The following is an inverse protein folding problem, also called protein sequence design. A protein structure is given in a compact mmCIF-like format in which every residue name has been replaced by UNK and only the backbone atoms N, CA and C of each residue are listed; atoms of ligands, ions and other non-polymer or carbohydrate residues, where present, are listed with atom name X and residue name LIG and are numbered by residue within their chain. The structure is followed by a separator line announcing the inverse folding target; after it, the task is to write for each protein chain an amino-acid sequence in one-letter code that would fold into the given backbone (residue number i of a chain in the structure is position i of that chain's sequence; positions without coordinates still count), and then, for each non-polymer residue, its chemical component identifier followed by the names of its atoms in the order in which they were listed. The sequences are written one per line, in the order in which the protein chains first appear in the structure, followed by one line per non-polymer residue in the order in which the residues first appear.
data_IF_289312430845
#
_entry.id   IF_289312430845
#
_cell.length_a   1.000
_cell.length_b   1.000
_cell.length_c   1.000
_cell.angle_alpha   90.00
_cell.angle_beta   90.00
_cell.angle_gamma   90.00
#
_symmetry.space_group_name_H-M   'P 1'
#
loop_
_entity.id
_entity.type
_entity.pdbx_description
1 polymer ?
#
# COMPACT_ATOMS: atom_id res chain seq x y z
N UNK A 1 -3.14 6.45 26.37
CA UNK A 1 -3.17 7.20 25.43
C UNK A 1 -2.67 6.19 24.11
N UNK A 2 -3.97 5.89 23.81
CA UNK A 2 -4.17 4.56 22.80
C UNK A 2 -3.63 4.74 21.20
N UNK A 3 -2.27 4.56 20.73
CA UNK A 3 -1.96 4.97 18.95
C UNK A 3 -3.31 4.29 18.53
N UNK A 4 -3.67 5.19 17.80
CA UNK A 4 -4.79 4.63 16.78
C UNK A 4 -4.43 4.40 15.38
N UNK A 5 -4.04 2.83 15.36
CA UNK A 5 -3.41 2.23 14.15
C UNK A 5 -4.43 3.07 13.13
N UNK A 6 -4.43 3.38 11.93
CA UNK A 6 -5.07 4.33 11.10
C UNK A 6 -5.53 3.25 9.94
N UNK A 7 -6.29 2.91 9.21
CA UNK A 7 -6.59 2.32 7.90
C UNK A 7 -5.82 3.33 6.75
N UNK A 8 -5.69 4.25 7.08
CA UNK A 8 -4.53 4.94 6.24
C UNK A 8 -3.17 5.06 6.52
N UNK A 9 -2.60 5.51 5.31
CA UNK A 9 -1.20 5.57 5.82
C UNK A 9 -0.35 5.98 4.68
N UNK A 10 0.76 7.00 5.32
CA UNK A 10 1.48 7.84 4.02
C UNK A 10 2.99 6.66 4.45
N UNK A 11 3.52 7.00 3.16
CA UNK A 11 5.26 6.82 3.03
C UNK A 11 5.42 7.85 2.47
N UNK A 12 6.67 8.78 2.96
CA UNK A 12 7.12 10.13 2.53
C UNK A 12 8.65 9.47 1.37
N UNK A 13 8.59 9.49 0.33
CA UNK A 13 10.26 9.12 -0.39
C UNK A 13 10.78 10.07 -1.12
N UNK A 14 11.50 10.05 -1.54
CA UNK A 14 12.26 11.02 -2.35
C UNK A 14 12.93 10.06 -3.57
N UNK A 15 12.58 10.84 -4.80
CA UNK A 15 13.41 10.00 -6.20
C UNK A 15 14.39 10.12 -5.93
N UNK A 16 15.14 8.99 -6.43
CA UNK A 16 17.04 8.81 -6.39
C UNK A 16 16.99 8.60 -7.72
N UNK A 17 18.57 8.41 -8.18
CA UNK A 17 18.92 8.60 -9.50
C UNK A 17 18.41 6.95 -10.09
N UNK A 18 18.62 6.07 -9.26
CA UNK A 18 18.44 4.69 -9.21
C UNK A 18 17.22 4.54 -9.76
N UNK A 19 16.04 5.40 -9.60
CA UNK A 19 14.99 4.96 -10.41
C UNK A 19 14.49 5.84 -11.61
N UNK A 20 15.46 5.90 -12.27
CA UNK A 20 14.96 7.18 -13.44
C UNK A 20 15.67 5.88 -14.71
N UNK A 21 14.37 5.93 -15.76
CA UNK A 21 14.81 5.02 -16.83
C UNK A 21 15.83 5.82 -17.93
N UNK A 22 16.11 5.74 -19.07
CA UNK A 22 16.35 5.83 -19.82
C UNK A 22 15.92 7.12 -20.60
N UNK A 23 14.45 7.42 -20.31
CA UNK A 23 13.87 8.38 -20.67
C UNK A 23 13.80 10.15 -19.95
N UNK A 24 14.81 9.57 -18.96
CA UNK A 24 14.49 10.12 -17.79
C UNK A 24 13.73 10.49 -17.00
N UNK A 25 12.89 9.51 -16.55
CA UNK A 25 12.05 9.88 -15.42
C UNK A 25 11.31 8.82 -14.74
N UNK A 26 10.92 8.79 -13.52
CA UNK A 26 10.78 6.98 -12.99
C UNK A 26 10.17 6.20 -13.49
N UNK A 27 11.09 5.33 -13.70
CA UNK A 27 10.76 3.97 -14.44
C UNK A 27 9.25 3.27 -13.88
N UNK A 28 8.70 2.69 -14.94
CA UNK A 28 6.60 2.31 -14.52
C UNK A 28 7.08 1.05 -13.29
N UNK A 29 7.89 0.35 -13.40
CA UNK A 29 8.50 -0.85 -12.82
C UNK A 29 8.21 -0.04 -11.17
N UNK A 30 9.06 0.59 -11.07
CA UNK A 30 9.01 1.71 -9.64
C UNK A 30 7.82 1.96 -8.99
N UNK A 31 7.10 1.92 -9.38
CA UNK A 31 5.20 2.32 -9.49
C UNK A 31 4.89 1.20 -8.34
N UNK A 32 5.48 -0.04 -8.84
CA UNK A 32 4.77 -1.31 -8.41
C UNK A 32 5.42 -1.65 -7.41
N UNK A 33 6.94 -1.39 -7.39
CA UNK A 33 7.67 -1.49 -6.37
C UNK A 33 7.12 -0.99 -4.69
N UNK A 34 6.66 0.46 -5.27
CA UNK A 34 6.34 1.38 -4.02
C UNK A 34 4.85 1.28 -3.09
N UNK A 35 3.91 0.46 -4.59
CA UNK A 35 2.80 -0.34 -3.68
C UNK A 35 3.47 -1.43 -3.09
N UNK A 36 4.02 -2.06 -2.80
CA UNK A 36 4.68 -3.34 -1.95
C UNK A 36 4.86 -2.53 -0.65
N UNK A 37 6.15 -1.69 -1.25
CA UNK A 37 7.24 -1.07 -0.22
C UNK A 37 6.03 -0.17 0.92
N UNK A 38 4.83 0.55 0.19
CA UNK A 38 3.46 1.18 1.51
C UNK A 38 2.73 0.11 2.40
N UNK A 39 2.99 -0.75 1.22
CA UNK A 39 1.86 -1.67 1.58
C UNK A 39 2.69 -2.60 3.02
N UNK A 40 3.47 -3.01 2.37
CA UNK A 40 4.45 -3.52 3.90
C UNK A 40 4.66 -2.66 4.87
N UNK A 41 4.90 -1.30 5.09
CA UNK A 41 4.83 -0.31 6.23
C UNK A 41 3.75 -0.35 6.34
N UNK A 42 2.66 -0.17 6.18
CA UNK A 42 1.31 -0.15 6.69
C UNK A 42 0.97 -1.31 7.79
N UNK A 43 1.14 -2.85 6.99
CA UNK A 43 0.68 -3.47 7.71
C UNK A 43 2.15 -3.90 8.93
N UNK A 44 3.29 -2.94 8.84
CA UNK A 44 4.10 -3.61 9.92
C UNK A 44 3.48 -2.42 11.26
N UNK A 45 3.25 -1.23 10.99
CA UNK A 45 2.30 -0.57 11.91
C UNK A 45 1.33 -1.20 12.67
N UNK A 46 0.53 -1.73 11.47
CA UNK A 46 -0.84 -2.94 12.11
C UNK A 46 -0.44 -4.03 13.08
N UNK A 47 1.28 -4.61 13.08
CA UNK A 47 1.17 -5.86 13.49
C UNK A 47 1.11 -6.75 12.85
N UNK A 48 1.17 -6.70 11.57
CA UNK A 48 0.76 -7.82 10.88
C UNK A 48 1.25 -8.28 9.34
N UNK A 49 2.75 -8.04 9.86
CA UNK A 49 3.71 -8.29 8.90
C UNK A 49 4.60 -9.13 8.84
N UNK A 50 5.27 -9.52 8.11
CA UNK A 50 6.31 -10.68 7.66
C UNK A 50 6.25 -11.59 8.98
N UNK A 51 6.70 -11.18 10.17
CA UNK A 51 7.05 -12.08 11.24
C UNK A 51 5.84 -12.19 11.81
N UNK A 52 4.76 -11.70 11.72
CA UNK A 52 3.58 -12.75 12.24
C UNK A 52 3.16 -13.51 10.92
N UNK A 53 3.41 -13.67 9.62
CA UNK A 53 2.76 -14.30 8.75
C UNK A 53 3.75 -15.50 8.84
N UNK A 54 5.16 -15.29 9.40
CA UNK A 54 5.87 -16.55 9.95
C UNK A 54 5.39 -17.23 10.80
N UNK A 55 5.09 -16.54 12.00
CA UNK A 55 4.50 -16.96 12.90
C UNK A 55 2.92 -17.73 13.01
N UNK A 56 2.05 -17.46 12.22
CA UNK A 56 0.94 -18.06 12.10
C UNK A 56 1.08 -18.86 10.92
N UNK A 57 2.19 -18.74 10.40
CA UNK A 57 2.23 -19.86 9.35
C UNK A 57 0.94 -19.49 7.78
N UNK A 58 0.51 -18.12 7.93
CA UNK A 58 -0.17 -17.80 7.05
C UNK A 58 0.21 -16.50 6.28
N UNK A 59 0.16 -16.24 5.13
CA UNK A 59 0.66 -14.77 4.69
C UNK A 59 -0.52 -14.46 3.77
N UNK A 60 -0.32 -12.90 3.65
CA UNK A 60 -0.87 -12.01 2.56
C UNK A 60 -0.11 -11.77 1.21
N UNK A 61 -0.72 -12.70 -0.06
CA UNK A 61 0.07 -12.72 -0.78
C UNK A 61 -0.33 -11.50 -2.11
N UNK A 62 -0.16 -10.81 -2.96
CA UNK A 62 -1.17 -9.96 -3.97
C UNK A 62 -0.89 -11.23 -5.13
N UNK A 63 -2.40 -11.36 -5.64
CA UNK A 63 -2.69 -11.40 -7.09
C UNK A 63 -3.17 -11.03 -8.41
N UNK A 64 -3.84 -9.87 -7.80
CA UNK A 64 -3.83 -9.19 -9.08
C UNK A 64 -3.60 -7.57 -8.62
N UNK A 65 -3.08 -6.87 -9.88
CA UNK A 65 -2.84 -5.27 -9.57
C UNK A 65 -3.52 -4.38 -10.52
N UNK A 66 -4.16 -3.42 -10.68
CA UNK A 66 -4.80 -2.64 -11.71
C UNK A 66 -4.00 -1.14 -11.27
N UNK A 67 -3.00 -0.85 -12.22
CA UNK A 67 -2.47 0.58 -12.18
C UNK A 67 -3.09 1.46 -13.02
N UNK A 68 -2.42 3.02 -12.97
CA UNK A 68 -2.89 4.01 -13.50
C UNK A 68 -1.80 5.00 -13.33
N UNK A 69 -1.18 5.05 -14.43
CA UNK A 69 0.04 6.19 -14.72
C UNK A 69 -0.45 7.13 -15.54
N UNK A 70 -0.45 8.63 -14.31
CA UNK A 70 -1.15 9.58 -14.68
C UNK A 70 -0.24 10.84 -14.97
N UNK A 71 0.78 10.87 -14.58
CA UNK A 71 1.88 12.04 -14.30
C UNK A 71 3.46 11.25 -14.20
N UNK A 72 4.75 11.64 -14.90
CA UNK A 72 5.60 11.37 -14.94
C UNK A 72 6.17 11.76 -13.40
N UNK A 73 6.97 11.67 -12.57
CA UNK A 73 7.98 12.13 -11.70
C UNK A 73 9.63 11.99 -12.23
N UNK A 74 10.46 13.09 -11.44
CA UNK A 74 11.55 13.42 -12.05
C UNK A 74 13.01 12.86 -10.57
N UNK A 75 13.46 12.50 -10.92
CA UNK A 75 14.84 12.59 -9.73
C UNK A 75 15.20 13.74 -9.03
N UNK A 76 15.00 13.65 -7.35
CA UNK A 76 15.01 14.95 -6.29
C UNK A 76 13.63 14.88 -6.24
N UNK A 77 12.52 14.78 -7.01
CA UNK A 77 11.02 15.20 -6.30
C UNK A 77 10.75 14.00 -5.02
N UNK A 78 9.94 15.15 -4.59
CA UNK A 78 9.13 14.32 -3.48
C UNK A 78 7.99 13.66 -3.54
N UNK A 79 7.45 12.93 -3.01
CA UNK A 79 6.30 12.08 -3.17
C UNK A 79 5.72 11.29 -1.90
N UNK A 80 4.26 11.73 -2.13
CA UNK A 80 3.66 10.83 -1.11
C UNK A 80 2.94 9.45 -1.47
N UNK A 81 3.32 9.08 -0.80
CA UNK A 81 2.72 7.52 -1.06
C UNK A 81 1.53 7.02 -0.21
N UNK A 82 0.32 6.83 -0.56
CA UNK A 82 -0.69 6.22 0.31
C UNK A 82 -1.13 5.60 0.13
N UNK A 83 -1.72 4.58 1.05
CA UNK A 83 -2.95 3.52 0.57
C UNK A 83 -3.68 3.28 1.87
N UNK A 84 -4.97 2.71 1.63
CA UNK A 84 -5.76 2.59 2.62
C UNK A 84 -6.22 0.99 2.56
N UNK A 85 -7.26 0.30 3.08
CA UNK A 85 -7.91 -0.72 2.60
C UNK A 85 -9.20 -0.18 2.50
N UNK A 86 -9.68 -1.16 1.24
CA UNK A 86 -10.51 -0.58 0.34
C UNK A 86 -12.36 -1.42 1.37
N UNK A 87 -11.58 -2.93 1.27
CA UNK A 87 -12.50 -3.70 1.48
C UNK A 87 -11.90 -4.98 2.01
N UNK A 88 -12.55 -5.84 2.75
CA UNK A 88 -12.29 -7.26 2.92
C UNK A 88 -13.29 -8.38 3.20
N UNK A 89 -12.63 -9.58 3.00
CA UNK A 89 -13.56 -10.71 3.36
C UNK A 89 -12.75 -11.80 3.76
N UNK A 90 -13.47 -13.16 4.19
CA UNK A 90 -12.90 -14.30 4.40
C UNK A 90 -11.19 -14.73 3.60
N UNK A 91 -11.27 -14.37 2.79
CA UNK A 91 -9.90 -14.82 2.13
C UNK A 91 -9.47 -13.56 1.40
N UNK A 92 -9.60 -12.62 0.93
CA UNK A 92 -9.62 -11.30 0.49
C UNK A 92 -9.02 -9.81 0.99
N UNK A 93 -8.05 -9.08 0.51
CA UNK A 93 -8.10 -7.84 0.97
C UNK A 93 -7.97 -7.11 -0.05
N UNK A 94 -8.35 -5.84 -0.27
CA UNK A 94 -8.71 -4.91 -1.45
C UNK A 94 -7.80 -3.83 -0.58
N UNK A 95 -6.76 -3.37 -1.56
CA UNK A 95 -6.13 -2.12 -0.86
C UNK A 95 -5.97 -1.19 -1.81
N UNK A 96 -6.21 0.13 -1.60
CA UNK A 96 -5.87 1.45 -2.54
C UNK A 96 -4.73 1.94 -2.53
N UNK A 97 -4.12 2.67 -3.26
CA UNK A 97 -3.21 3.27 -3.89
C UNK A 97 -2.96 4.73 -4.59
N UNK A 98 -2.63 5.84 -3.85
CA UNK A 98 -2.61 7.27 -4.48
C UNK A 98 -1.49 7.89 -4.06
N UNK A 99 -0.64 7.86 -5.27
CA UNK A 99 0.60 8.54 -5.24
C UNK A 99 0.72 10.04 -5.31
N UNK A 100 1.53 11.09 -4.51
CA UNK A 100 0.91 12.25 -5.07
C UNK A 100 2.23 13.26 -4.46
N UNK A 101 2.26 14.09 -5.46
CA UNK A 101 3.70 15.35 -6.01
C UNK A 101 3.10 16.31 -4.58
N UNK A 102 3.38 16.48 -3.95
CA UNK A 102 3.15 17.95 -2.85
C UNK A 102 3.59 19.26 -3.90
N UNK A 103 4.65 19.55 -4.58
CA UNK A 103 5.00 20.79 -5.09
C UNK A 103 3.89 21.48 -6.24
N UNK A 104 3.81 19.93 -6.99
CA UNK A 104 2.12 20.98 -7.64
C UNK A 104 1.43 20.37 -7.48
N UNK A 105 1.15 19.93 -6.56
CA UNK A 105 -0.57 18.91 -6.22
C UNK A 105 -1.29 18.00 -6.95
N UNK A 106 -0.45 17.12 -7.48
CA UNK A 106 0.02 16.34 -9.07
C UNK A 106 -0.29 14.76 -8.28
N UNK A 107 -1.56 14.21 -8.43
CA UNK A 107 -2.13 12.52 -8.57
C UNK A 107 -0.88 12.36 -9.50
N UNK A 108 0.26 11.16 -9.34
CA UNK A 108 0.81 11.06 -10.32
C UNK A 108 0.30 9.85 -10.93
N UNK A 109 0.00 8.77 -9.62
CA UNK A 109 -0.63 7.24 -10.35
C UNK A 109 -1.71 7.18 -9.13
N UNK A 110 -2.52 6.09 -9.36
CA UNK A 110 -3.00 5.13 -8.44
C UNK A 110 -3.10 4.51 -8.81
N UNK A 111 -3.42 3.03 -7.98
CA UNK A 111 -3.30 1.49 -8.43
C UNK A 111 -3.94 0.60 -6.94
N UNK A 112 -4.84 -0.51 -7.57
CA UNK A 112 -5.23 -1.31 -6.28
C UNK A 112 -4.90 -2.92 -6.31
N UNK A 113 -4.61 -3.05 -5.85
CA UNK A 113 -3.72 -4.60 -5.35
C UNK A 113 -5.00 -5.66 -4.59
N UNK A 114 -5.61 -6.86 -5.04
CA UNK A 114 -5.97 -7.51 -4.59
C UNK A 114 -5.12 -8.54 -3.92
N UNK A 115 -5.45 -8.97 -2.77
CA UNK A 115 -4.62 -9.69 -1.80
C UNK A 115 -5.02 -10.72 -1.55
N UNK A 116 -4.84 -11.82 -1.14
CA UNK A 116 -5.11 -13.05 -0.80
C UNK A 116 -3.99 -13.85 0.03
N UNK A 117 -5.44 -14.36 1.16
CA UNK A 117 -4.80 -15.38 2.22
C UNK A 117 -4.30 -16.25 1.83
N UNK A 118 -3.26 -16.98 2.37
CA UNK A 118 -2.84 -18.51 1.66
C UNK A 118 -2.20 -19.18 2.95
N UNK A 119 -1.93 -20.57 3.53
CA UNK A 119 -0.84 -20.76 3.94
C UNK A 119 0.18 -21.26 3.31
N UNK A 120 1.33 -21.17 4.18
CA UNK A 120 2.56 -20.91 3.37
C UNK A 120 3.23 -22.11 3.17
N UNK A 121 2.85 -23.40 3.69
CA UNK A 121 3.13 -24.37 3.38
C UNK A 121 2.79 -25.02 1.92
N UNK A 122 2.03 -24.63 1.53
CA UNK A 122 0.96 -25.40 0.55
C UNK A 122 0.61 -24.43 -0.64
N UNK A 123 0.90 -23.41 -0.41
CA UNK A 123 0.04 -22.23 -1.20
C UNK A 123 -1.29 -21.87 -1.71
N UNK A 124 -2.06 -22.68 -0.49
CA UNK A 124 -3.69 -22.92 -1.13
C UNK A 124 -3.93 -21.63 0.09
N UNK A 125 -5.21 -21.44 -0.78
CA UNK A 125 -6.25 -20.22 -0.06
C UNK A 125 -6.44 -20.98 1.21
N UNK A 126 -6.22 -19.94 2.62
CA UNK A 126 -6.91 -19.97 3.68
C UNK A 126 -7.59 -19.03 3.84
N UNK A 127 -8.71 -19.14 4.99
CA UNK A 127 -9.60 -18.36 5.70
C UNK A 127 -8.52 -17.29 6.48
N UNK A 128 -8.66 -15.98 6.85
CA UNK A 128 -7.97 -15.26 7.88
C UNK A 128 -8.14 -15.37 8.81
N UNK A 129 -7.04 -15.53 9.61
CA UNK A 129 -6.98 -15.31 11.44
C UNK A 129 -7.82 -14.56 11.88
N UNK A 130 -8.38 -14.41 13.08
CA UNK A 130 -8.91 -13.31 13.86
C UNK A 130 -7.94 -12.11 13.71
N UNK A 131 -6.48 -12.67 13.83
CA UNK A 131 -5.54 -11.66 14.00
C UNK A 131 -5.48 -10.74 12.41
N UNK A 132 -5.73 -11.38 11.28
CA UNK A 132 -5.07 -10.45 10.41
C UNK A 132 -6.64 -9.68 10.03
N UNK A 133 -8.49 -9.88 10.35
CA UNK A 133 -9.37 -9.73 10.26
C UNK A 133 -9.57 -8.68 11.50
N UNK A 134 -8.77 -8.66 12.42
CA UNK A 134 -8.92 -7.41 13.80
C UNK A 134 -7.92 -6.66 13.26
N UNK A 135 -6.98 -6.65 12.22
CA UNK A 135 -6.24 -5.63 12.15
C UNK A 135 -6.36 -4.70 10.87
N UNK A 136 -6.95 -5.52 10.04
CA UNK A 136 -7.47 -4.79 8.00
C UNK A 136 -8.90 -4.42 8.31
N UNK A 137 -8.96 -3.05 8.35
CA UNK A 137 -10.07 -1.82 8.88
C UNK A 137 -9.82 -1.47 7.42
N UNK A 138 -11.35 -1.55 6.89
CA UNK A 138 -11.56 -0.72 5.39
C UNK A 138 -11.34 0.82 5.93
N UNK A 139 -11.55 1.96 5.31
CA UNK A 139 -11.39 3.04 5.59
C UNK A 139 -12.76 3.36 5.39
N UNK A 140 -12.97 4.57 6.24
CA UNK A 140 -14.65 4.94 7.13
C UNK A 140 -14.98 5.48 5.86
N UNK A 141 -16.04 5.54 5.28
CA UNK A 141 -16.65 6.10 4.06
C UNK A 141 -16.56 7.98 4.50
N UNK A 142 -16.69 8.32 5.57
CA UNK A 142 -16.74 9.94 6.02
C UNK A 142 -15.21 10.11 5.78
N UNK A 143 -13.91 9.25 5.86
CA UNK A 143 -12.70 10.39 5.20
C UNK A 143 -12.67 10.19 3.76
N UNK A 144 -12.02 10.92 2.74
CA UNK A 144 -11.50 11.28 1.81
C UNK A 144 -10.69 11.04 1.75
N UNK A 145 -9.89 9.99 1.39
CA UNK A 145 -8.40 9.43 0.63
C UNK A 145 -7.85 10.19 0.22
N UNK A 146 -8.25 10.77 -0.81
CA UNK A 146 -7.84 11.80 -1.60
C UNK A 146 -7.37 12.81 -1.44
N UNK A 147 -7.46 13.74 0.06
CA UNK A 147 -7.40 14.95 0.67
C UNK A 147 -6.18 14.36 1.49
N UNK A 148 -5.11 15.15 0.30
CA UNK A 148 -3.58 15.47 0.83
C UNK A 148 -3.48 16.27 1.37
N UNK A 149 -4.48 17.34 2.36
CA UNK A 149 -3.80 18.09 3.38
C UNK A 149 -3.66 18.07 4.85
N UNK A 150 -4.23 16.62 4.55
CA UNK A 150 -3.98 15.69 6.04
C UNK A 150 -3.08 14.61 5.60
N UNK A 151 -2.37 14.65 6.47
CA UNK A 151 -0.85 13.40 6.77
C UNK A 151 -1.42 11.98 7.76
N UNK A 152 -0.84 10.86 6.76
CA UNK A 152 -0.79 9.74 7.81
C UNK A 152 -0.18 9.17 8.24
N UNK A 153 1.68 10.02 7.91
CA UNK A 153 2.87 9.52 8.07
C UNK A 153 2.58 8.98 9.99
#
# INVERSE_FOLDING_TARGET
SGCFVSSIFDLHIQVQPQHIDALGHVNNVMYVQWMQDVAAAHVETLGVGVTKYLELKHAMVAVEHHVQYRKAAFEGEEIVLRTWLDDINALYSFRQYAFFRPSDQAILFVGNTKWACIEIASGRPKRMSPTFTQAYKPLDSSINPLDFTVSYA
#
